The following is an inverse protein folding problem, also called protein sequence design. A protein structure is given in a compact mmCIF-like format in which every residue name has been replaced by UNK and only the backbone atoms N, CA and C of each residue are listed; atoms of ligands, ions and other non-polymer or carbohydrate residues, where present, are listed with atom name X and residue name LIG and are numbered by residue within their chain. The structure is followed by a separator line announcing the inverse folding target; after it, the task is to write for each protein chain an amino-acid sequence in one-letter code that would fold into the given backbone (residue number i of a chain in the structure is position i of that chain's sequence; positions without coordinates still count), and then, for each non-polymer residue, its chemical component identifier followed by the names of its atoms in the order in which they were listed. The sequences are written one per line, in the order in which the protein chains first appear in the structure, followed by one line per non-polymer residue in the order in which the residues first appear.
data_IF_309505296040
#
_entry.id   IF_309505296040
#
_cell.length_a   1.000
_cell.length_b   1.000
_cell.length_c   1.000
_cell.angle_alpha   90.00
_cell.angle_beta   90.00
_cell.angle_gamma   90.00
#
_symmetry.space_group_name_H-M   'P 1'
#
loop_
_entity.id
_entity.type
_entity.pdbx_description
1 polymer ?
#
# COMPACT_ATOMS: atom_id res chain seq x y z
N UNK A 1 7.41 13.29 18.72
CA UNK A 1 6.67 12.50 18.07
C UNK A 1 7.91 11.27 17.16
N UNK A 2 7.90 10.18 17.98
CA UNK A 2 8.11 8.83 16.84
C UNK A 2 8.02 8.96 15.42
N UNK A 3 8.46 9.27 14.55
CA UNK A 3 8.43 8.80 13.14
C UNK A 3 7.36 7.70 13.04
N UNK A 4 6.19 7.37 12.81
CA UNK A 4 6.03 6.25 12.34
C UNK A 4 6.62 5.37 11.47
N UNK A 5 7.41 4.47 11.82
CA UNK A 5 8.30 3.48 10.87
C UNK A 5 7.47 2.60 10.25
N UNK A 6 7.62 1.60 9.24
CA UNK A 6 7.27 0.88 8.39
C UNK A 6 6.70 -0.74 9.27
N UNK A 7 7.94 -1.03 10.42
CA UNK A 7 7.46 -2.13 10.91
C UNK A 7 6.51 -1.24 11.75
N UNK A 8 6.07 -0.42 12.70
CA UNK A 8 5.05 0.23 13.43
C UNK A 8 3.61 0.18 12.45
N UNK A 9 3.84 0.49 11.42
CA UNK A 9 2.58 0.49 10.89
C UNK A 9 2.34 -1.01 10.38
N UNK A 10 3.10 -1.66 10.08
CA UNK A 10 2.63 -3.06 9.91
C UNK A 10 2.47 -3.54 11.42
N UNK A 11 2.66 -3.36 11.88
CA UNK A 11 2.30 -3.72 13.58
C UNK A 11 0.65 -3.70 13.51
N UNK A 12 0.56 -2.33 13.51
CA UNK A 12 -0.91 -1.29 13.73
C UNK A 12 -1.95 -2.16 12.54
N UNK A 13 -1.48 -2.13 11.47
CA UNK A 13 -2.52 -3.21 10.34
C UNK A 13 -2.12 -4.19 10.96
N UNK A 14 -1.44 -5.24 11.25
CA UNK A 14 -1.59 -6.59 12.14
C UNK A 14 -2.64 -6.68 13.14
N UNK A 15 -2.09 -6.15 14.02
CA UNK A 15 -3.42 -5.83 15.36
C UNK A 15 -5.00 -5.63 14.51
N UNK A 16 -5.08 -4.83 13.58
CA UNK A 16 -6.88 -4.35 13.29
C UNK A 16 -6.91 -5.89 12.50
N UNK A 17 -5.83 -6.29 11.43
CA UNK A 17 -6.21 -7.89 10.77
C UNK A 17 -6.18 -8.87 11.59
N UNK A 18 -5.97 -8.77 13.10
CA UNK A 18 -5.95 -10.18 14.34
C UNK A 18 -4.73 -10.83 13.92
N UNK A 19 -4.18 -11.05 12.93
CA UNK A 19 -3.00 -11.61 12.97
C UNK A 19 -1.83 -11.65 12.40
N UNK A 20 -0.64 -11.44 11.79
CA UNK A 20 0.33 -11.53 10.85
C UNK A 20 -0.05 -12.34 10.07
N UNK A 21 -0.81 -13.76 9.84
CA UNK A 21 -1.11 -14.72 8.72
C UNK A 21 -2.61 -14.16 8.17
N UNK A 22 -3.22 -12.97 8.78
CA UNK A 22 -4.92 -12.84 8.32
C UNK A 22 -4.33 -11.60 7.32
N UNK A 23 -3.08 -10.40 8.06
CA UNK A 23 -3.13 -9.56 7.09
C UNK A 23 -2.07 -9.89 5.85
N UNK A 24 -1.01 -10.67 6.26
CA UNK A 24 -0.48 -11.65 5.19
C UNK A 24 -1.52 -12.09 3.52
N UNK A 25 -2.79 -12.95 4.03
CA UNK A 25 -3.62 -13.35 3.72
C UNK A 25 -4.56 -12.63 2.48
N UNK A 26 -5.09 -11.03 2.97
CA UNK A 26 -5.72 -10.21 2.37
C UNK A 26 -4.59 -9.69 1.96
N UNK A 27 -3.70 -9.95 1.80
CA UNK A 27 -2.56 -8.42 1.13
C UNK A 27 -2.31 -9.42 -0.38
N UNK A 28 -2.46 -11.28 -0.45
CA UNK A 28 -2.02 -12.34 -0.94
C UNK A 28 -0.14 -11.95 -1.16
N UNK A 29 0.20 -12.07 -0.04
CA UNK A 29 1.39 -12.15 0.46
C UNK A 29 1.68 -13.59 1.25
N UNK A 30 2.84 -13.74 1.63
CA UNK A 30 3.32 -14.76 2.73
C UNK A 30 3.09 -14.33 3.96
N UNK A 31 3.35 -14.75 4.85
CA UNK A 31 3.52 -14.50 6.48
C UNK A 31 4.41 -13.92 6.97
N UNK A 32 5.70 -14.84 6.21
CA UNK A 32 7.62 -14.49 5.93
C UNK A 32 7.44 -13.23 5.33
N UNK A 33 7.19 -12.98 4.01
CA UNK A 33 7.31 -11.69 3.59
C UNK A 33 6.91 -10.72 4.26
N UNK A 34 5.69 -10.35 5.22
CA UNK A 34 5.63 -9.36 6.14
C UNK A 34 6.04 -9.76 7.52
N UNK A 35 6.59 -10.70 8.20
CA UNK A 35 7.70 -10.80 8.90
C UNK A 35 9.20 -10.48 8.52
N UNK A 36 9.57 -10.41 7.40
CA UNK A 36 11.05 -9.97 7.07
C UNK A 36 10.54 -8.25 6.39
N UNK A 37 9.81 -8.01 6.02
CA UNK A 37 9.66 -6.36 6.02
C UNK A 37 9.22 -5.65 7.11
N UNK A 38 8.83 -6.57 8.27
CA UNK A 38 8.66 -5.73 9.79
C UNK A 38 10.30 -5.66 10.35
N UNK A 39 11.33 -6.84 10.08
CA UNK A 39 12.36 -6.94 10.52
C UNK A 39 13.37 -6.07 9.84
N UNK A 40 13.14 -5.70 8.49
CA UNK A 40 13.90 -4.91 7.52
C UNK A 40 13.43 -3.32 7.77
N UNK A 41 12.62 -3.44 8.22
CA UNK A 41 11.82 -1.89 8.95
C UNK A 41 11.67 -1.10 6.78
N UNK A 42 11.23 -2.28 5.97
CA UNK A 42 11.11 -1.84 4.69
C UNK A 42 10.28 -2.76 4.04
N UNK A 43 9.28 -2.10 3.31
CA UNK A 43 8.61 -3.22 2.65
C UNK A 43 9.04 -2.86 1.04
N UNK A 44 8.84 -4.16 -0.03
CA UNK A 44 9.25 -3.92 -1.36
C UNK A 44 7.97 -2.91 -2.03
N UNK A 45 8.38 -2.02 -3.58
CA UNK A 45 7.09 -1.52 -3.58
C UNK A 45 5.92 -2.33 -4.02
N UNK A 46 6.22 -3.43 -4.96
CA UNK A 46 4.89 -4.70 -4.74
C UNK A 46 4.53 -4.72 -3.42
N UNK A 47 5.11 -5.50 -2.75
CA UNK A 47 4.31 -4.99 -1.30
C UNK A 47 3.36 -3.64 -0.84
N UNK A 48 3.90 -2.80 -0.86
CA UNK A 48 3.06 -1.40 -0.69
C UNK A 48 1.84 -1.59 -1.58
N UNK A 49 2.23 -1.96 -2.68
CA UNK A 49 0.69 -1.66 -3.57
C UNK A 49 -0.50 -3.00 -3.06
N UNK A 50 0.53 -3.96 -2.84
CA UNK A 50 -0.85 -4.96 -2.30
C UNK A 50 -0.99 -4.65 -0.62
N UNK A 51 -0.44 -4.01 -0.18
CA UNK A 51 -0.86 -3.74 1.38
C UNK A 51 -1.78 -2.59 1.36
N UNK A 52 -1.57 -1.44 0.06
CA UNK A 52 -2.66 -0.45 -0.14
C UNK A 52 -3.76 -1.31 -0.08
N UNK A 53 -4.30 -2.14 -1.35
CA UNK A 53 -5.30 -3.00 -1.75
C UNK A 53 -5.70 -3.80 -0.71
N UNK A 54 -5.40 -4.11 0.68
CA UNK A 54 -5.48 -4.99 1.82
C UNK A 54 -5.82 -4.18 2.80
N UNK A 55 -5.30 -2.73 3.10
CA UNK A 55 -4.89 -2.16 4.80
C UNK A 55 -6.00 -0.64 4.15
N UNK A 56 -6.10 -0.13 2.71
CA UNK A 56 -6.55 1.22 2.51
C UNK A 56 -5.16 1.89 2.69
N UNK A 57 -4.05 2.04 3.22
CA UNK A 57 -3.03 2.93 3.43
C UNK A 57 -2.18 2.95 2.05
N UNK A 58 -2.00 4.16 1.96
CA UNK A 58 -1.52 4.73 0.37
C UNK A 58 -0.27 4.34 0.23
N UNK A 59 0.04 4.10 -0.83
CA UNK A 59 1.31 3.16 -0.89
C UNK A 59 2.93 4.06 -0.64
N UNK A 60 2.37 5.54 -0.75
CA UNK A 60 3.55 6.78 -0.47
C UNK A 60 3.78 6.43 0.63
N UNK A 61 2.73 6.68 1.95
CA UNK A 61 2.97 6.12 3.25
C UNK A 61 3.87 5.23 3.68
N UNK A 62 3.58 3.86 2.53
CA UNK A 62 4.82 2.75 3.07
C UNK A 62 6.02 2.76 2.58
N UNK A 63 6.18 3.46 1.21
CA UNK A 63 7.30 4.23 0.38
C UNK A 63 7.54 5.17 -0.22
N UNK A 64 7.38 6.14 0.77
CA UNK A 64 7.47 7.62 0.22
C UNK A 64 8.59 8.33 -1.03
N UNK A 65 10.06 7.12 -0.73
CA UNK A 65 11.10 7.20 -1.52
C UNK A 65 10.63 6.84 -2.87
N UNK A 66 9.40 5.81 -2.82
CA UNK A 66 9.38 5.97 -4.79
C UNK A 66 8.51 6.16 -5.16
N UNK A 67 7.24 6.42 -3.72
CA UNK A 67 5.91 6.86 -4.25
C UNK A 67 5.58 8.26 -3.74
N UNK A 68 5.60 9.15 -4.95
CA UNK A 68 5.28 10.23 -4.20
C UNK A 68 3.82 10.62 -4.14
N UNK A 69 3.25 11.37 -3.34
CA UNK A 69 2.09 11.11 -2.98
C UNK A 69 1.11 12.08 -4.46
N UNK A 70 0.30 10.94 -4.98
CA UNK A 70 -0.86 11.28 -5.67
C UNK A 70 -1.40 12.17 -5.05
N UNK A 71 -1.91 12.97 -5.93
CA UNK A 71 -2.92 13.80 -6.09
C UNK A 71 -4.26 13.20 -5.94
N UNK A 72 -4.58 12.97 -4.61
CA UNK A 72 -5.98 12.29 -4.68
C UNK A 72 -7.01 13.25 -5.40
N UNK A 73 -7.54 12.69 -6.81
CA UNK A 73 -8.48 13.69 -8.01
C UNK A 73 -7.60 14.03 -8.87
N UNK A 74 -7.61 13.18 -9.99
CA UNK A 74 -7.93 14.06 -11.15
C UNK A 74 -8.90 13.17 -11.63
N UNK A 75 -10.10 13.38 -11.61
CA UNK A 75 -10.85 12.32 -12.62
C UNK A 75 -10.62 12.76 -14.10
N UNK A 76 -9.93 11.59 -14.44
CA UNK A 76 -10.05 11.00 -16.20
C UNK A 76 -10.42 12.14 -17.28
N UNK A 77 -9.13 13.18 -17.00
CA UNK A 77 -9.21 14.28 -18.02
C UNK A 77 -8.49 13.58 -19.72
N UNK A 78 -9.06 13.26 -20.45
CA UNK A 78 -9.30 12.55 -21.83
C UNK A 78 -9.62 11.03 -22.42
N UNK A 79 -10.72 11.06 -22.33
CA UNK A 79 -11.92 10.56 -22.96
C UNK A 79 -12.15 10.74 -24.25
N UNK A 80 -11.25 11.49 -25.21
CA UNK A 80 -11.69 11.68 -26.27
C UNK A 80 -13.07 11.39 -26.67
N UNK A 81 -14.04 11.88 -27.10
CA UNK A 81 -15.57 11.47 -27.77
C UNK A 81 -15.24 11.88 -28.98
N UNK A 82 -14.09 11.77 -29.41
CA UNK A 82 -14.03 11.76 -31.19
C UNK A 82 -15.18 10.89 -31.70
N UNK A 83 -16.68 11.55 -31.53
CA UNK A 83 -18.05 10.67 -32.17
C UNK A 83 -17.72 11.18 -33.50
N UNK A 84 -17.47 10.00 -34.99
CA UNK A 84 -17.80 10.24 -36.38
C UNK A 84 -19.44 11.33 -36.33
N UNK A 85 -19.06 12.40 -36.83
CA UNK A 85 -20.14 13.01 -37.28
C UNK A 85 -19.83 14.73 -38.22
N UNK A 86 -19.74 14.96 -39.07
CA UNK A 86 -20.75 14.54 -40.36
C UNK A 86 -19.92 15.17 -41.46
#
# INVERSE_FOLDING_TARGET
MNAMNVADMLQAEIDRAGSEKKLAERAGCSQVAINKAKHANRVSPEMAVKLEHATGVPRDRWRPDIFRPHPANDPAEGVDPDVRSS
#
